data_IF_329222564459
#
_entry.id   IF_329222564459
#
_cell.length_a   1.000
_cell.length_b   1.000
_cell.length_c   1.000
_cell.angle_alpha   90.00
_cell.angle_beta   90.00
_cell.angle_gamma   90.00
#
_symmetry.space_group_name_H-M   'P 1'
#
loop_
_entity.id
_entity.type
_entity.pdbx_description
1 polymer ?
#
# COMPACT_ATOMS: atom_id res chain seq x y z
N UNK A 1 -52.47 19.04 18.30
CA UNK A 1 -51.44 19.36 17.13
C UNK A 1 -49.97 18.94 17.60
N UNK A 2 -49.59 17.61 17.24
CA UNK A 2 -48.61 17.61 16.50
C UNK A 2 -47.33 17.74 17.50
N UNK A 3 -46.92 16.44 18.44
CA UNK A 3 -45.58 16.28 18.34
C UNK A 3 -44.59 16.08 17.02
N UNK A 4 -43.73 16.53 16.46
CA UNK A 4 -43.04 16.72 15.03
C UNK A 4 -41.69 17.01 15.96
N UNK A 5 -40.59 15.20 16.58
CA UNK A 5 -40.58 14.11 16.14
C UNK A 5 -39.26 14.67 15.53
N UNK A 6 -38.42 14.30 16.28
CA UNK A 6 -36.47 14.12 16.46
C UNK A 6 -36.65 13.08 15.68
N UNK A 7 -36.36 13.15 13.99
CA UNK A 7 -35.90 11.91 13.08
C UNK A 7 -34.39 11.50 13.88
N UNK A 8 -33.91 11.24 14.75
CA UNK A 8 -32.30 10.69 14.92
C UNK A 8 -32.03 9.82 13.63
N UNK A 9 -31.19 10.68 13.12
CA UNK A 9 -30.33 10.20 12.05
C UNK A 9 -29.45 8.93 12.50
N UNK A 10 -29.83 7.93 12.79
CA UNK A 10 -28.97 6.32 13.25
C UNK A 10 -28.42 6.36 12.02
N UNK A 11 -27.04 7.22 10.79
CA UNK A 11 -27.05 6.00 9.72
C UNK A 11 -25.82 4.85 10.11
N UNK A 12 -26.28 3.96 10.15
CA UNK A 12 -25.22 2.83 10.06
C UNK A 12 -23.91 3.11 9.06
N UNK A 13 -23.03 3.65 10.00
CA UNK A 13 -22.04 3.26 8.65
C UNK A 13 -21.25 1.63 8.83
N UNK A 14 -22.10 1.59 7.16
CA UNK A 14 -21.21 0.09 6.68
C UNK A 14 -19.85 0.24 6.65
N UNK A 15 -19.09 -0.45 7.35
CA UNK A 15 -17.99 -0.52 6.60
C UNK A 15 -17.64 -0.87 5.10
N UNK A 16 -17.31 0.18 4.44
CA UNK A 16 -16.73 0.02 3.42
C UNK A 16 -15.72 -1.20 3.16
N UNK A 17 -16.12 -2.06 2.15
CA UNK A 17 -14.98 -3.43 1.36
C UNK A 17 -14.07 -2.74 0.94
N UNK A 18 -12.73 -3.51 1.44
CA UNK A 18 -11.71 -2.66 0.53
C UNK A 18 -11.56 -4.29 -0.97
N UNK A 19 -11.13 -3.70 -2.29
CA UNK A 19 -10.43 -4.42 -2.96
C UNK A 19 -9.31 -4.08 -3.13
N UNK A 20 -8.45 -5.16 -2.87
CA UNK A 20 -7.40 -4.67 -3.01
C UNK A 20 -6.42 -6.05 -4.11
N UNK A 21 -5.64 -4.85 -5.01
CA UNK A 21 -5.03 -6.00 -6.09
C UNK A 21 -3.62 -5.89 -5.96
N UNK A 22 -2.95 -7.49 -5.77
CA UNK A 22 -1.43 -7.14 -6.46
C UNK A 22 -1.29 -7.20 -7.36
N UNK A 23 -0.25 -6.19 -7.74
CA UNK A 23 -0.26 -6.19 -9.48
C UNK A 23 2.02 -6.14 -9.67
N UNK A 24 1.77 -7.32 -10.26
CA UNK A 24 3.20 -7.89 -10.73
C UNK A 24 3.44 -7.47 -12.23
N UNK A 25 2.45 -7.39 -12.95
CA UNK A 25 2.42 -7.13 -14.38
C UNK A 25 0.96 -6.00 -14.78
N UNK A 26 1.02 -5.48 -15.72
CA UNK A 26 -0.26 -4.34 -16.17
C UNK A 26 -1.35 -5.13 -16.23
N UNK A 27 -2.32 -4.99 -15.53
CA UNK A 27 -3.61 -5.17 -15.44
C UNK A 27 -4.24 -4.79 -16.94
N UNK A 28 -5.58 -5.50 -17.11
CA UNK A 28 -6.52 -4.87 -18.03
C UNK A 28 -7.25 -3.48 -17.47
N UNK A 29 -7.55 -2.17 -18.46
CA UNK A 29 -8.12 -1.55 -17.67
C UNK A 29 -9.78 -1.38 -16.97
N UNK A 30 -10.02 -2.27 -17.89
CA UNK A 30 -11.77 -2.91 -17.32
C UNK A 30 -11.63 -3.36 -15.85
N UNK A 31 -10.75 -3.98 -15.38
CA UNK A 31 -10.61 -4.64 -14.03
C UNK A 31 -10.10 -3.65 -12.70
N UNK A 32 -9.68 -2.22 -13.13
CA UNK A 32 -9.44 -1.57 -11.82
C UNK A 32 -10.48 -0.87 -11.51
N UNK A 33 -11.43 -0.59 -12.29
CA UNK A 33 -12.20 0.90 -11.69
C UNK A 33 -12.97 0.39 -10.26
N UNK A 34 -13.08 -0.80 -9.66
CA UNK A 34 -13.24 -1.08 -8.39
C UNK A 34 -12.48 -1.10 -7.16
N UNK A 35 -11.01 -0.94 -7.68
CA UNK A 35 -9.54 -1.28 -6.67
C UNK A 35 -9.63 -0.24 -6.12
N UNK A 36 -9.48 -0.36 -4.54
CA UNK A 36 -9.51 0.40 -3.59
C UNK A 36 -8.39 0.74 -3.13
N UNK A 37 -7.18 -0.55 -3.25
CA UNK A 37 -5.69 -0.77 -2.63
C UNK A 37 -5.17 -1.55 -4.26
N UNK A 38 -3.96 -0.63 -4.93
CA UNK A 38 -3.23 -1.26 -5.62
C UNK A 38 -1.92 -1.30 -5.38
N UNK A 39 -1.19 -2.46 -4.97
CA UNK A 39 -0.37 -3.17 -4.52
C UNK A 39 1.06 -3.28 -5.43
N UNK A 40 1.87 -2.37 -5.83
CA UNK A 40 2.77 -2.76 -6.75
C UNK A 40 4.42 -3.92 -6.41
N UNK A 41 4.51 -5.10 -6.97
CA UNK A 41 4.99 -6.36 -6.51
C UNK A 41 6.40 -6.36 -6.85
N UNK A 42 7.47 -6.60 -6.77
CA UNK A 42 7.64 -6.59 -5.27
C UNK A 42 8.97 -5.73 -4.92
N UNK A 43 9.11 -4.89 -3.87
CA UNK A 43 10.38 -4.42 -3.69
C UNK A 43 11.65 -5.23 -2.99
N UNK A 44 12.89 -5.57 -3.18
CA UNK A 44 13.36 -6.42 -2.81
C UNK A 44 13.48 -6.44 -1.45
N UNK A 45 13.45 -7.51 -0.35
CA UNK A 45 13.56 -7.39 0.92
C UNK A 45 14.59 -6.64 1.83
N UNK A 46 15.74 -6.80 1.15
CA UNK A 46 17.30 -6.30 1.28
C UNK A 46 17.08 -4.99 1.32
N UNK A 47 16.90 -4.59 0.41
CA UNK A 47 17.17 -3.13 0.08
C UNK A 47 16.72 -1.95 1.55
N UNK A 48 16.16 -2.41 2.26
CA UNK A 48 15.55 -1.94 3.45
C UNK A 48 16.33 -2.25 4.86
N UNK A 49 17.32 -3.17 4.78
CA UNK A 49 18.63 -3.39 6.42
C UNK A 49 19.72 -1.99 6.19
N UNK A 50 19.90 -1.25 4.75
CA UNK A 50 20.97 0.01 5.14
C UNK A 50 20.28 1.10 3.77
N UNK A 51 19.50 0.33 3.09
CA UNK A 51 19.22 1.53 2.43
C UNK A 51 17.95 1.86 2.79
N UNK A 52 17.20 2.50 1.24
CA UNK A 52 15.71 3.02 1.28
C UNK A 52 15.22 3.09 -0.15
N UNK A 53 15.61 2.74 -1.39
CA UNK A 53 15.45 2.81 -2.62
C UNK A 53 14.83 1.70 -2.77
N UNK A 54 13.73 2.03 -3.99
CA UNK A 54 13.66 1.24 -4.33
C UNK A 54 12.88 1.87 -5.59
N UNK A 55 13.22 0.61 -7.11
CA UNK A 55 12.77 0.83 -8.50
C UNK A 55 11.84 0.04 -9.00
N UNK A 56 10.67 0.94 -8.99
CA UNK A 56 9.64 0.49 -9.88
C UNK A 56 9.64 -0.14 -11.19
N UNK A 57 8.93 -1.13 -11.20
CA UNK A 57 8.87 -1.30 -12.89
C UNK A 57 8.02 -0.30 -13.84
N UNK A 58 7.35 0.20 -13.08
CA UNK A 58 6.67 1.37 -14.24
C UNK A 58 6.65 2.57 -13.19
N UNK A 59 6.84 3.75 -13.90
CA UNK A 59 6.70 5.51 -12.95
C UNK A 59 5.35 5.33 -11.80
N UNK A 60 5.55 5.88 -10.80
CA UNK A 60 4.28 5.93 -9.63
C UNK A 60 3.47 6.38 -10.07
N UNK A 61 3.65 7.40 -11.00
CA UNK A 61 2.32 8.33 -11.35
C UNK A 61 1.83 7.79 -13.03
N UNK A 62 2.40 7.17 -13.78
CA UNK A 62 1.84 6.26 -14.44
C UNK A 62 1.21 5.33 -14.02
N UNK A 63 1.82 4.14 -12.66
CA UNK A 63 0.96 3.54 -12.19
C UNK A 63 -0.04 4.18 -11.66
N UNK A 64 -0.22 4.78 -10.48
CA UNK A 64 -1.53 5.58 -9.82
C UNK A 64 -2.22 6.18 -11.21
N UNK A 65 -2.10 6.51 -12.10
CA UNK A 65 -2.94 7.11 -12.93
C UNK A 65 -4.19 6.24 -13.84
N UNK A 66 -3.52 4.63 -13.58
CA UNK A 66 -4.72 3.27 -14.01
C UNK A 66 -5.68 3.20 -13.34
N UNK A 67 -5.62 3.75 -11.93
CA UNK A 67 -6.76 3.31 -11.05
C UNK A 67 -7.45 4.66 -10.69
N UNK A 68 -8.66 4.73 -10.03
CA UNK A 68 -9.33 5.56 -9.48
C UNK A 68 -8.25 6.59 -8.82
N UNK A 69 -8.88 7.50 -8.92
CA UNK A 69 -8.18 8.50 -7.66
C UNK A 69 -8.25 8.41 -6.17
N UNK A 70 -9.18 7.91 -5.62
CA UNK A 70 -9.06 7.29 -4.52
C UNK A 70 -8.70 6.18 -4.04
N UNK A 71 -7.95 5.59 -4.74
CA UNK A 71 -7.26 4.20 -5.22
C UNK A 71 -5.80 4.33 -4.15
N UNK A 72 -5.49 3.88 -2.96
CA UNK A 72 -4.10 3.56 -2.37
C UNK A 72 -3.38 2.90 -3.30
N UNK A 73 -2.04 3.59 -4.02
CA UNK A 73 -0.88 2.81 -4.32
C UNK A 73 -0.38 2.41 -3.22
N UNK A 74 0.22 1.02 -3.03
CA UNK A 74 1.02 0.64 -2.26
C UNK A 74 2.41 0.19 -3.03
N UNK A 75 3.53 -0.58 -2.02
CA UNK A 75 4.54 -1.15 -2.56
C UNK A 75 4.50 -2.47 -1.70
N UNK A 76 4.48 -4.22 -2.23
CA UNK A 76 4.75 -5.09 -1.45
C UNK A 76 6.38 -5.11 -1.15
N UNK A 77 6.62 -5.69 -0.27
CA UNK A 77 8.31 -5.60 -0.18
C UNK A 77 8.42 -7.53 -0.06
N UNK A 78 9.30 -7.77 -0.44
CA UNK A 78 9.72 -9.55 -0.86
C UNK A 78 9.14 -10.62 -1.84
N UNK A 79 8.31 -11.57 -1.31
CA UNK A 79 7.51 -12.21 -2.49
C UNK A 79 8.14 -13.59 -1.99
N UNK A 80 7.85 -14.61 -2.82
CA UNK A 80 8.14 -16.28 -2.43
C UNK A 80 9.70 -16.14 -2.63
N UNK A 81 9.80 -16.50 -1.49
CA UNK A 81 11.55 -16.99 -1.55
C UNK A 81 12.23 -15.58 -1.23
N UNK A 82 12.19 -14.41 -0.90
CA UNK A 82 12.62 -13.55 -0.70
C UNK A 82 12.25 -13.02 0.92
N UNK A 83 13.07 -13.55 1.86
CA UNK A 83 13.45 -13.33 3.05
C UNK A 83 14.32 -13.18 4.03
N UNK A 84 15.17 -12.86 3.00
CA UNK A 84 16.58 -12.86 3.82
C UNK A 84 16.79 -11.36 4.70
N UNK A 85 16.15 -10.59 3.79
CA UNK A 85 16.13 -9.19 4.46
C UNK A 85 15.21 -9.13 5.55
N UNK A 86 14.40 -9.70 5.21
CA UNK A 86 13.41 -9.82 6.83
C UNK A 86 13.76 -10.36 7.76
N UNK A 87 14.76 -11.58 8.05
CA UNK A 87 15.35 -12.28 8.54
C UNK A 87 16.45 -11.60 9.07
N UNK A 88 17.23 -10.61 8.33
CA UNK A 88 18.17 -9.62 8.67
C UNK A 88 17.88 -8.06 10.03
N UNK A 89 16.72 -8.23 9.03
CA UNK A 89 15.85 -7.04 9.72
C UNK A 89 15.45 -7.59 11.59
N UNK A 90 14.56 -8.54 11.34
CA UNK A 90 13.80 -8.88 12.93
C UNK A 90 14.99 -9.31 14.04
N UNK A 91 16.22 -9.63 13.47
CA UNK A 91 17.24 -10.32 14.89
C UNK A 91 17.12 -9.10 15.94
N UNK A 92 17.14 -7.94 15.99
CA UNK A 92 17.35 -6.85 16.93
C UNK A 92 16.43 -5.78 16.96
N UNK A 93 16.16 -5.32 18.14
CA UNK A 93 15.22 -3.66 18.05
C UNK A 93 16.43 -2.58 17.30
N UNK A 94 17.26 -2.69 17.01
CA UNK A 94 17.92 -1.40 16.24
C UNK A 94 17.65 -2.07 14.77
N UNK A 95 17.73 -3.23 14.60
CA UNK A 95 17.68 -3.49 12.88
C UNK A 95 15.79 -3.29 12.26
N UNK A 96 15.36 -3.93 13.46
CA UNK A 96 13.77 -3.40 13.06
C UNK A 96 13.42 -2.31 13.01
N UNK A 97 14.13 -1.21 13.74
CA UNK A 97 14.13 0.60 13.78
C UNK A 97 14.93 0.80 12.50
N UNK A 98 15.76 0.12 12.00
CA UNK A 98 16.33 0.72 10.80
C UNK A 98 15.80 0.53 9.38
N UNK A 99 15.26 -0.82 9.54
CA UNK A 99 14.39 -1.05 8.40
C UNK A 99 13.23 -0.41 8.28
N UNK A 100 12.31 -0.19 9.41
CA UNK A 100 11.21 0.05 9.62
C UNK A 100 11.53 2.29 9.14
N UNK A 101 12.45 2.80 9.28
CA UNK A 101 13.03 4.00 9.15
C UNK A 101 13.18 4.14 7.52
N UNK A 102 13.93 3.41 7.12
CA UNK A 102 14.59 2.64 5.48
C UNK A 102 12.90 2.99 4.81
N UNK A 103 12.12 2.06 5.43
CA UNK A 103 11.10 1.78 4.60
C UNK A 103 9.89 3.09 4.47
N UNK A 104 10.39 3.84 5.63
CA UNK A 104 9.32 5.10 5.55
C UNK A 104 10.00 5.97 4.58
N UNK A 105 11.85 6.20 4.39
CA UNK A 105 12.20 7.03 3.67
C UNK A 105 11.61 6.85 2.41
N UNK A 106 11.77 5.88 1.83
CA UNK A 106 11.51 5.14 0.85
C UNK A 106 9.76 5.41 0.63
N UNK A 107 8.33 5.30 0.82
CA UNK A 107 7.63 5.69 1.33
C UNK A 107 7.54 7.21 0.96
N UNK A 108 8.37 8.53 1.75
CA UNK A 108 8.23 9.55 1.51
C UNK A 108 8.89 10.31 0.11
N UNK A 109 9.53 9.07 -0.36
CA UNK A 109 10.59 9.25 -1.44
C UNK A 109 9.79 9.37 -3.03
N UNK A 110 8.91 8.36 -2.65
CA UNK A 110 8.34 7.60 -3.69
C UNK A 110 6.86 8.16 -3.74
N UNK A 111 6.02 8.80 -2.40
CA UNK A 111 4.87 8.98 -3.02
C UNK A 111 3.77 7.91 -2.43
N UNK A 112 4.25 6.99 -2.45
CA UNK A 112 3.66 5.42 -2.20
C UNK A 112 2.94 5.77 -0.90
N UNK A 113 0.98 5.45 -0.98
CA UNK A 113 0.46 5.45 0.25
C UNK A 113 0.71 4.25 1.27
N UNK A 114 1.60 3.54 1.35
CA UNK A 114 2.08 2.05 2.36
C UNK A 114 2.70 1.43 1.69
N UNK A 115 3.09 0.56 2.84
CA UNK A 115 3.73 -1.07 2.29
C UNK A 115 2.87 -1.77 2.90
#
# INVERSE_FOLDING_TARGET
MKYLGVAGFLAAQAAALRHVMYVDHLPSSDLVSSVTHAIMAFAPSENFNSGSTFTPFEPIDTFRARFPSTTKIMVAIGGWGDNAGFSTAAVSETSRSTYAQNVAAMLASTGLDGV
#
